data_IF_075739216205
#
_entry.id   IF_075739216205
#
_cell.length_a   1.000
_cell.length_b   1.000
_cell.length_c   1.000
_cell.angle_alpha   90.00
_cell.angle_beta   90.00
_cell.angle_gamma   90.00
#
_symmetry.space_group_name_H-M   'P 1'
#
loop_
_entity.id
_entity.type
_entity.pdbx_description
1 polymer ?
#
# COMPACT_ATOMS: atom_id res chain seq x y z
N UNK A 1 -8.27 12.07 -13.14
CA UNK A 1 -7.82 12.86 -14.30
C UNK A 1 -8.64 14.24 -14.59
N UNK A 2 -8.28 15.45 -15.51
CA UNK A 2 -9.05 16.20 -15.68
C UNK A 2 -8.41 16.70 -17.20
N UNK A 3 -9.77 16.65 -18.07
CA UNK A 3 -9.36 17.03 -19.43
C UNK A 3 -10.20 17.84 -20.12
N UNK A 4 -9.84 19.39 -20.31
CA UNK A 4 -10.11 19.94 -21.17
C UNK A 4 -9.87 20.89 -21.39
N UNK A 5 -10.19 22.04 -22.90
CA UNK A 5 -9.73 22.42 -23.69
C UNK A 5 -8.92 23.83 -22.82
N UNK A 6 -7.70 24.36 -23.59
CA UNK A 6 -7.35 25.53 -22.61
C UNK A 6 -7.49 26.85 -23.21
N UNK A 7 -7.84 26.76 -24.30
CA UNK A 7 -9.17 28.45 -25.40
C UNK A 7 -10.20 28.37 -25.55
N UNK A 8 -10.94 26.82 -25.85
CA UNK A 8 -11.89 27.14 -26.22
C UNK A 8 -12.69 26.88 -25.18
N UNK A 9 -13.71 27.95 -25.43
CA UNK A 9 -15.49 27.57 -24.51
C UNK A 9 -16.51 26.42 -25.31
N UNK A 10 -16.78 26.40 -24.51
CA UNK A 10 -18.47 25.33 -24.36
C UNK A 10 -19.09 25.58 -25.72
N UNK A 11 -18.95 26.56 -26.70
CA UNK A 11 -19.71 26.78 -27.71
C UNK A 11 -19.06 26.94 -28.53
N UNK A 12 -17.93 26.92 -28.43
CA UNK A 12 -17.02 27.06 -29.53
C UNK A 12 -16.40 25.33 -29.50
N UNK A 13 -16.55 24.48 -28.78
CA UNK A 13 -15.91 22.80 -28.26
C UNK A 13 -16.93 22.24 -27.68
N UNK A 14 -17.59 21.41 -28.19
CA UNK A 14 -18.38 20.38 -27.18
C UNK A 14 -17.22 19.10 -27.14
N UNK A 15 -17.51 18.67 -25.83
CA UNK A 15 -16.24 17.36 -25.53
C UNK A 15 -17.46 16.08 -25.14
N UNK A 16 -17.54 15.01 -25.83
CA UNK A 16 -18.04 13.95 -25.18
C UNK A 16 -17.48 12.88 -25.46
N UNK A 17 -18.13 11.76 -24.54
CA UNK A 17 -17.21 10.55 -23.72
C UNK A 17 -18.12 9.68 -24.20
N UNK A 18 -17.14 8.83 -25.02
CA UNK A 18 -18.23 7.48 -25.43
C UNK A 18 -18.55 6.94 -23.95
N UNK A 19 -19.31 6.28 -23.90
CA UNK A 19 -20.14 4.68 -22.65
C UNK A 19 -20.92 4.04 -23.35
N UNK A 20 -20.45 2.53 -22.90
CA UNK A 20 -19.26 2.07 -21.93
C UNK A 20 -17.77 2.43 -22.30
N UNK A 21 -16.75 3.01 -21.04
CA UNK A 21 -15.41 3.13 -21.16
C UNK A 21 -14.72 1.80 -21.60
N UNK A 22 -13.90 1.86 -22.91
CA UNK A 22 -13.13 0.98 -23.34
C UNK A 22 -12.40 0.35 -22.41
N UNK A 23 -12.58 -1.01 -22.04
CA UNK A 23 -11.23 -1.27 -20.81
C UNK A 23 -10.63 -2.71 -21.50
N UNK A 24 -10.77 -3.04 -22.99
CA UNK A 24 -10.18 -3.90 -23.36
C UNK A 24 -8.70 -4.00 -23.73
N UNK A 25 -8.20 -2.69 -23.55
CA UNK A 25 -6.61 -2.40 -23.45
C UNK A 25 -6.15 -1.99 -22.03
N UNK A 26 -7.20 -2.71 -21.41
CA UNK A 26 -6.44 -2.88 -19.72
C UNK A 26 -5.21 -3.91 -19.12
N UNK A 27 -4.26 -3.59 -18.77
CA UNK A 27 -3.62 -4.65 -18.69
C UNK A 27 -3.73 -4.81 -17.05
N UNK A 28 -4.09 -6.29 -16.35
CA UNK A 28 -4.30 -5.92 -15.14
C UNK A 28 -2.85 -6.09 -14.47
N UNK A 29 -2.80 -4.96 -13.44
CA UNK A 29 -1.43 -5.36 -12.57
C UNK A 29 -1.56 -5.63 -11.07
N UNK A 30 -0.55 -6.64 -11.18
CA UNK A 30 -0.32 -7.40 -9.91
C UNK A 30 -0.27 -6.67 -8.71
N UNK A 31 0.10 -5.47 -8.87
CA UNK A 31 0.08 -4.63 -6.91
C UNK A 31 -1.11 -4.13 -7.03
N UNK A 32 -2.29 -3.64 -7.98
CA UNK A 32 -3.14 -2.58 -8.09
C UNK A 32 -4.28 -3.46 -8.77
N UNK A 33 -5.63 -3.19 -8.25
CA UNK A 33 -7.06 -3.46 -9.11
C UNK A 33 -7.29 -2.42 -8.93
N UNK A 34 -7.75 -2.50 -10.33
CA UNK A 34 -9.02 -1.50 -10.65
C UNK A 34 -10.07 -1.85 -10.05
N UNK A 35 -10.85 -0.82 -9.41
CA UNK A 35 -11.70 -1.52 -8.93
C UNK A 35 -13.11 -0.54 -9.84
N UNK A 36 -13.43 0.87 -10.29
CA UNK A 36 -14.14 1.33 -10.65
C UNK A 36 -13.08 2.39 -12.01
N UNK A 37 -13.81 2.73 -13.07
CA UNK A 37 -13.63 3.62 -13.61
C UNK A 37 -14.74 4.49 -14.52
N UNK A 38 -14.46 5.81 -13.79
CA UNK A 38 -16.06 6.33 -14.24
C UNK A 38 -15.42 7.88 -14.94
N UNK A 39 -15.86 8.34 -16.05
CA UNK A 39 -15.93 9.54 -16.91
C UNK A 39 -17.10 10.39 -16.59
N UNK A 40 -16.87 11.89 -15.79
CA UNK A 40 -17.67 12.41 -15.47
C UNK A 40 -17.66 13.86 -16.45
N UNK A 41 -18.78 14.30 -17.05
CA UNK A 41 -18.65 15.75 -17.79
C UNK A 41 -19.05 16.79 -16.81
N UNK A 42 -18.05 17.51 -16.27
CA UNK A 42 -18.62 19.00 -15.87
C UNK A 42 -18.84 19.99 -16.54
N UNK A 43 -19.49 20.74 -16.26
CA UNK A 43 -19.70 22.01 -16.85
C UNK A 43 -19.29 23.24 -15.69
N UNK A 44 -18.33 23.98 -15.68
CA UNK A 44 -18.22 25.19 -15.14
C UNK A 44 -17.83 26.36 -15.52
N UNK A 45 -19.08 27.10 -14.72
CA UNK A 45 -19.73 28.67 -14.82
C UNK A 45 -18.37 29.32 -14.44
N UNK A 46 -18.51 30.06 -15.39
CA UNK A 46 -17.31 31.08 -14.52
C UNK A 46 -17.99 32.68 -14.23
N UNK A 47 -18.14 33.17 -13.16
CA UNK A 47 -19.67 33.66 -13.02
C UNK A 47 -19.39 35.26 -12.92
N UNK A 48 -18.36 35.61 -14.09
CA UNK A 48 -18.34 36.69 -14.78
C UNK A 48 -18.66 37.10 -15.84
N UNK A 49 -18.76 36.23 -16.73
CA UNK A 49 -19.22 35.67 -18.41
C UNK A 49 -19.74 34.82 -18.02
N UNK A 50 -20.94 34.87 -19.56
CA UNK A 50 -21.52 34.02 -19.90
C UNK A 50 -20.37 32.51 -20.64
N UNK A 51 -19.55 32.72 -20.45
CA UNK A 51 -18.76 31.95 -21.03
C UNK A 51 -18.53 30.35 -20.39
N UNK A 52 -19.39 29.47 -20.93
CA UNK A 52 -19.51 27.88 -19.94
C UNK A 52 -18.12 27.47 -20.21
N UNK A 53 -17.12 26.57 -19.77
CA UNK A 53 -16.08 25.60 -19.81
C UNK A 53 -16.79 24.02 -19.64
N UNK A 54 -16.16 22.88 -20.48
CA UNK A 54 -16.30 22.08 -20.75
C UNK A 54 -15.47 20.67 -20.59
N UNK A 55 -15.19 20.20 -19.16
CA UNK A 55 -14.38 19.45 -18.66
C UNK A 55 -14.78 18.18 -18.33
N UNK A 56 -13.89 16.95 -18.76
CA UNK A 56 -14.18 15.80 -18.59
C UNK A 56 -13.28 15.28 -17.47
N UNK A 57 -13.88 14.75 -15.98
CA UNK A 57 -13.34 14.31 -15.29
C UNK A 57 -12.88 12.64 -15.39
N UNK A 58 -12.32 11.97 -15.20
CA UNK A 58 -11.79 10.95 -15.03
C UNK A 58 -11.50 10.43 -13.55
N UNK A 59 -12.37 9.81 -12.87
CA UNK A 59 -12.55 9.31 -12.09
C UNK A 59 -11.54 7.75 -11.61
N UNK A 60 -10.67 7.37 -11.42
CA UNK A 60 -10.39 6.09 -11.04
C UNK A 60 -10.31 5.32 -9.77
N UNK A 61 -10.70 4.73 -9.42
CA UNK A 61 -10.64 4.04 -8.07
C UNK A 61 -10.02 2.36 -7.94
N UNK A 62 -8.43 2.57 -7.60
CA UNK A 62 -7.79 1.31 -7.59
C UNK A 62 -7.76 1.28 -6.40
N UNK A 63 -7.58 -0.32 -5.85
CA UNK A 63 -7.23 -0.77 -4.70
C UNK A 63 -5.90 -1.24 -4.92
N UNK A 64 -5.03 -0.99 -3.66
CA UNK A 64 -3.96 -2.04 -3.26
C UNK A 64 -3.70 -3.42 -2.87
N UNK A 65 -3.12 -4.06 -3.87
CA UNK A 65 -3.28 -6.12 -3.35
C UNK A 65 -1.72 -5.90 -2.15
N UNK A 66 -1.86 -6.10 -1.01
CA UNK A 66 -0.50 -6.20 -0.17
C UNK A 66 -0.26 -7.84 0.05
N UNK A 67 -0.69 -8.42 -0.96
CA UNK A 67 -0.42 -10.00 -0.91
C UNK A 67 0.95 -10.49 -0.83
N UNK A 68 1.83 -9.65 -1.72
CA UNK A 68 2.96 -10.37 -1.44
C UNK A 68 3.91 -9.47 -1.22
N UNK A 69 3.67 -8.32 -0.12
CA UNK A 69 4.45 -7.69 0.50
C UNK A 69 4.16 -8.30 1.84
N UNK A 70 3.07 -8.82 2.12
CA UNK A 70 3.00 -9.93 3.60
C UNK A 70 3.54 -10.71 3.68
N UNK A 71 3.14 -11.62 2.36
CA UNK A 71 4.34 -12.80 1.86
C UNK A 71 5.44 -12.82 2.52
N UNK A 72 6.06 -11.49 2.25
CA UNK A 72 7.69 -11.63 2.25
C UNK A 72 7.59 -10.75 3.61
N UNK A 73 7.13 -10.28 4.15
CA UNK A 73 7.22 -9.88 5.53
C UNK A 73 6.97 -11.16 6.65
N UNK A 74 5.96 -11.98 6.62
CA UNK A 74 5.62 -13.11 7.48
C UNK A 74 7.18 -13.90 7.31
N UNK A 75 7.76 -14.32 5.92
CA UNK A 75 8.78 -15.46 5.81
C UNK A 75 9.77 -15.05 6.67
N UNK A 76 10.41 -14.01 6.91
CA UNK A 76 11.71 -13.13 7.94
C UNK A 76 11.01 -13.58 9.68
N UNK A 77 9.49 -13.95 9.52
CA UNK A 77 9.26 -13.65 11.14
C UNK A 77 9.25 -14.78 11.31
N UNK A 78 8.67 -16.07 10.24
CA UNK A 78 9.02 -17.35 10.49
C UNK A 78 10.76 -18.18 10.97
N UNK A 79 11.37 -17.22 9.94
CA UNK A 79 12.76 -17.51 10.21
C UNK A 79 12.85 -17.18 11.68
N UNK A 80 12.74 -15.84 11.31
CA UNK A 80 13.26 -15.40 13.50
C UNK A 80 12.88 -16.20 14.14
N UNK A 81 11.36 -16.41 14.60
CA UNK A 81 10.83 -17.43 15.27
C UNK A 81 11.04 -19.16 14.97
N UNK A 82 11.82 -19.65 14.39
CA UNK A 82 12.67 -20.69 14.12
C UNK A 82 13.69 -20.74 15.17
N UNK A 83 14.42 -19.52 14.34
CA UNK A 83 16.14 -19.57 14.94
C UNK A 83 15.76 -19.14 16.94
N UNK A 84 14.69 -18.65 17.21
CA UNK A 84 14.53 -18.35 18.55
C UNK A 84 14.42 -19.99 18.88
N UNK A 85 13.45 -20.56 18.52
CA UNK A 85 12.61 -21.69 18.89
C UNK A 85 13.90 -22.50 19.20
N UNK A 86 14.55 -22.91 18.33
CA UNK A 86 16.01 -23.79 18.25
C UNK A 86 17.07 -23.08 19.42
N UNK A 87 17.12 -22.04 19.60
CA UNK A 87 18.34 -21.38 20.69
C UNK A 87 18.24 -21.95 21.70
N UNK A 88 16.57 -21.79 22.38
CA UNK A 88 15.81 -22.46 23.36
C UNK A 88 16.23 -23.75 23.91
N UNK A 89 16.07 -25.05 22.68
CA UNK A 89 16.04 -26.26 22.75
C UNK A 89 17.22 -26.68 22.50
N UNK A 90 18.22 -26.16 22.04
CA UNK A 90 19.58 -26.24 21.60
C UNK A 90 20.51 -26.51 23.25
N UNK A 91 20.96 -28.33 23.74
CA UNK A 91 21.00 -28.44 25.18
C UNK A 91 22.56 -28.51 24.96
N UNK A 92 23.48 -27.98 24.55
CA UNK A 92 24.99 -28.16 24.38
C UNK A 92 25.46 -27.18 24.32
N UNK A 93 25.90 -26.48 25.88
CA UNK A 93 27.74 -26.33 26.41
C UNK A 93 27.58 -26.19 27.41
N UNK A 94 28.84 -25.97 28.38
CA UNK A 94 29.16 -25.57 29.89
C UNK A 94 29.33 -24.68 30.07
N UNK A 95 28.55 -23.89 31.21
CA UNK A 95 29.27 -22.42 32.05
C UNK A 95 29.64 -21.40 30.96
N UNK A 96 29.79 -21.04 29.95
CA UNK A 96 29.65 -19.94 29.62
C UNK A 96 28.62 -19.17 28.64
N UNK A 97 27.50 -19.68 28.25
CA UNK A 97 26.38 -19.23 27.48
C UNK A 97 25.34 -18.77 27.70
N UNK A 98 25.07 -18.05 28.59
CA UNK A 98 23.92 -17.23 29.03
C UNK A 98 24.13 -15.66 28.17
N UNK A 99 25.48 -15.44 27.70
CA UNK A 99 25.72 -14.46 27.10
C UNK A 99 24.96 -14.35 25.51
N UNK A 100 25.57 -15.83 24.94
CA UNK A 100 25.15 -16.06 23.68
C UNK A 100 23.59 -15.62 23.23
N UNK A 101 22.84 -16.77 24.35
CA UNK A 101 21.73 -16.60 24.11
C UNK A 101 20.74 -15.12 24.44
N UNK A 102 21.33 -13.98 25.02
CA UNK A 102 20.96 -13.13 25.53
C UNK A 102 21.49 -11.89 24.27
N UNK A 103 22.54 -12.76 23.49
CA UNK A 103 23.13 -11.75 22.00
C UNK A 103 22.26 -12.45 20.88
N UNK A 104 21.99 -13.17 21.07
CA UNK A 104 20.94 -13.64 19.81
C UNK A 104 19.47 -13.31 20.11
N UNK A 105 19.11 -13.25 20.89
CA UNK A 105 17.54 -12.34 21.45
C UNK A 105 17.85 -10.97 21.21
N UNK A 106 19.16 -10.39 21.43
CA UNK A 106 19.31 -8.77 20.66
C UNK A 106 19.66 -8.99 19.26
N UNK A 107 20.32 -9.48 18.73
CA UNK A 107 20.39 -9.62 17.05
C UNK A 107 18.68 -10.25 16.19
N UNK A 108 18.10 -10.91 17.08
CA UNK A 108 16.78 -11.15 16.44
C UNK A 108 15.57 -9.84 16.19
N UNK A 109 15.86 -8.75 17.41
CA UNK A 109 15.22 -7.51 17.84
C UNK A 109 15.44 -6.77 17.13
N UNK A 110 16.74 -6.52 16.83
CA UNK A 110 17.76 -5.48 16.18
C UNK A 110 17.00 -5.72 14.42
N UNK A 111 16.79 -7.26 14.22
CA UNK A 111 16.62 -7.88 12.71
C UNK A 111 15.52 -7.17 12.40
N UNK A 112 14.50 -7.85 13.48
CA UNK A 112 12.82 -6.95 13.21
C UNK A 112 12.94 -5.87 13.40
N UNK A 113 13.46 -4.98 14.16
CA UNK A 113 13.05 -3.35 14.23
C UNK A 113 13.76 -2.84 12.49
N UNK A 114 14.71 -3.10 12.04
CA UNK A 114 15.46 -2.40 10.80
C UNK A 114 14.36 -3.71 9.70
N UNK A 115 13.49 -4.46 9.61
CA UNK A 115 12.93 -4.66 8.58
C UNK A 115 11.93 -3.37 8.93
N UNK A 116 11.25 -4.09 10.54
CA UNK A 116 9.91 -2.61 10.41
C UNK A 116 10.27 -1.55 10.10
N UNK A 117 11.50 -0.95 9.81
CA UNK A 117 12.21 0.68 9.15
C UNK A 117 11.82 0.57 8.19
N UNK A 118 12.44 -0.59 7.07
CA UNK A 118 12.37 -0.69 5.64
C UNK A 118 11.27 -0.49 5.21
N UNK A 119 10.10 -1.59 5.41
CA UNK A 119 8.82 -1.05 5.43
C UNK A 119 7.89 -0.05 5.70
N UNK A 120 8.40 0.72 7.27
CA UNK A 120 7.77 1.95 7.38
C UNK A 120 7.85 3.18 6.18
N UNK A 121 9.48 3.21 5.68
CA UNK A 121 9.96 3.79 4.19
C UNK A 121 9.10 3.65 3.15
N UNK A 122 9.12 2.60 2.97
CA UNK A 122 8.30 1.76 1.64
C UNK A 122 7.17 2.31 1.66
N UNK A 123 6.02 2.69 2.72
CA UNK A 123 5.40 2.87 3.09
C UNK A 123 4.93 4.37 2.83
N UNK A 124 4.34 5.05 1.75
CA UNK A 124 4.30 6.33 2.01
C UNK A 124 3.28 6.59 3.51
N UNK A 125 4.15 7.49 4.32
CA UNK A 125 3.79 8.09 5.49
C UNK A 125 2.63 8.31 5.46
N UNK A 126 1.41 7.90 5.87
CA UNK A 126 0.08 8.43 5.26
C UNK A 126 -0.63 8.31 6.55
N UNK A 127 -0.49 9.94 7.32
CA UNK A 127 -0.90 10.69 8.82
C UNK A 127 -2.17 10.48 8.97
N UNK A 128 -3.15 10.09 7.98
CA UNK A 128 -4.21 9.67 8.22
C UNK A 128 -5.24 8.85 8.44
N UNK A 129 -4.72 7.58 9.14
CA UNK A 129 -5.16 6.80 9.76
C UNK A 129 -4.32 5.79 10.34
N UNK A 130 -4.24 5.14 11.55
CA UNK A 130 -3.75 3.73 11.86
C UNK A 130 -3.92 2.44 11.12
N UNK A 131 -2.66 2.43 10.21
CA UNK A 131 -2.86 1.36 8.88
C UNK A 131 -2.91 0.19 10.26
N UNK A 132 -4.33 -0.67 9.18
CA UNK A 132 -4.32 -1.95 9.62
C UNK A 132 -3.45 -2.86 10.25
N UNK A 133 -2.18 -2.87 9.55
CA UNK A 133 -0.81 -3.59 10.06
C UNK A 133 -0.06 -3.41 11.35
N UNK A 134 -0.20 -2.03 12.10
CA UNK A 134 -0.05 -2.13 13.41
C UNK A 134 -0.91 -2.87 14.37
N UNK A 135 -2.48 -3.07 14.00
CA UNK A 135 -3.40 -3.56 14.53
C UNK A 135 -2.90 -5.43 14.17
N UNK A 136 -2.53 -5.73 13.19
CA UNK A 136 -2.52 -6.97 13.36
C UNK A 136 -0.67 -7.34 14.07
N UNK A 137 0.08 -6.84 14.05
CA UNK A 137 1.34 -6.85 14.42
C UNK A 137 1.06 -6.59 15.92
N UNK A 138 0.15 -5.96 16.86
CA UNK A 138 -0.12 -6.03 18.09
C UNK A 138 -0.79 -6.92 18.74
N UNK A 139 -1.54 -7.63 17.53
CA UNK A 139 -1.92 -8.83 17.93
C UNK A 139 -1.42 -10.17 17.96
N UNK A 140 -0.52 -10.39 17.08
CA UNK A 140 0.15 -11.39 17.04
C UNK A 140 1.55 -11.08 17.71
N UNK A 141 1.38 -10.82 18.95
CA UNK A 141 2.54 -12.24 19.64
C UNK A 141 2.19 -13.04 20.00
N UNK A 142 0.97 -13.67 20.21
CA UNK A 142 0.68 -14.68 21.32
C UNK A 142 -0.34 -16.12 20.59
N UNK A 143 -0.96 -16.12 19.18
CA UNK A 143 -1.04 -17.31 19.18
C UNK A 143 -0.35 -18.34 18.52
N UNK A 144 0.02 -18.88 20.26
CA UNK A 144 0.75 -20.08 19.74
C UNK A 144 2.02 -20.35 19.47
N UNK A 145 3.13 -20.06 20.39
CA UNK A 145 4.53 -20.85 20.48
C UNK A 145 4.96 -19.86 21.34
#
# INVERSE_FOLDING_TARGET
>A
MHLGSWMHTGDQMDIFYSTPTDMDLYNKNTEWDLISFTARRQKSHLDTSATTWVDINYDLVIQRKPTYYLMTFVLPCVIITSISIIGIFAPFSDVGDREEKVTMGLTTLLTMAVILTIVTDKMPKSSEGMPLLGRVGATCPWAII
#
